data_IF_195272599473
#
_entry.id   IF_195272599473
#
_cell.length_a   1.000
_cell.length_b   1.000
_cell.length_c   1.000
_cell.angle_alpha   90.00
_cell.angle_beta   90.00
_cell.angle_gamma   90.00
#
_symmetry.space_group_name_H-M   'P 1'
#
loop_
_entity.id
_entity.type
_entity.pdbx_description
1 polymer ?
#
# COMPACT_ATOMS: atom_id res chain seq x y z
N UNK A 1 -3.15 10.85 18.59
CA UNK A 1 -2.41 9.55 18.34
C UNK A 1 -1.98 9.85 17.17
N UNK A 2 -0.70 9.88 16.97
CA UNK A 2 -0.30 9.31 15.60
C UNK A 2 -0.26 7.67 15.09
N UNK A 3 -1.11 7.80 13.66
CA UNK A 3 -1.68 6.20 13.56
C UNK A 3 -0.33 5.51 13.86
N UNK A 4 -1.23 4.24 14.07
CA UNK A 4 -0.18 2.78 13.35
C UNK A 4 0.33 2.61 12.11
N UNK A 5 -0.28 3.09 11.29
CA UNK A 5 -0.28 3.06 9.99
C UNK A 5 1.09 3.84 9.07
N UNK A 6 1.46 2.83 7.92
CA UNK A 6 2.66 3.09 7.50
C UNK A 6 2.25 3.85 6.09
N UNK A 7 2.96 4.97 6.37
CA UNK A 7 3.22 5.53 4.78
C UNK A 7 3.81 5.35 3.99
N UNK A 8 3.55 4.75 2.70
CA UNK A 8 4.39 4.56 1.63
C UNK A 8 4.05 5.64 0.39
N UNK A 9 5.54 5.76 -0.15
CA UNK A 9 5.64 6.93 -0.84
C UNK A 9 5.89 5.59 -2.22
N UNK A 10 5.44 6.28 -3.39
CA UNK A 10 6.14 5.44 -4.78
C UNK A 10 5.78 3.91 -4.77
N UNK A 11 4.72 3.88 -3.78
CA UNK A 11 3.82 2.25 -3.83
C UNK A 11 3.31 1.95 -5.17
N UNK A 12 3.50 2.92 -6.52
CA UNK A 12 2.89 2.35 -7.89
C UNK A 12 3.87 1.66 -8.59
N UNK A 13 5.48 2.09 -8.62
CA UNK A 13 6.74 1.57 -8.88
C UNK A 13 6.52 -0.05 -8.53
N UNK A 14 7.16 -0.66 -9.34
CA UNK A 14 7.50 -1.95 -9.51
C UNK A 14 8.08 -2.67 -8.05
N UNK A 15 9.44 -1.99 -6.79
CA UNK A 15 9.18 -2.42 -5.76
C UNK A 15 8.54 -1.96 -5.05
N UNK A 16 7.72 -0.56 -5.08
CA UNK A 16 6.50 -0.04 -4.29
C UNK A 16 5.67 -1.16 -4.15
N UNK A 17 5.43 -2.19 -5.18
CA UNK A 17 3.89 -3.37 -5.38
C UNK A 17 4.25 -4.52 -4.58
N UNK A 18 6.44 -4.75 -5.03
CA UNK A 18 6.07 -5.76 -3.76
C UNK A 18 6.16 -5.70 -2.41
N UNK A 19 6.63 -4.17 -1.95
CA UNK A 19 6.89 -3.96 -0.36
C UNK A 19 5.20 -3.89 0.12
N UNK A 20 4.28 -3.29 -0.96
CA UNK A 20 2.88 -3.29 -0.48
C UNK A 20 2.53 -4.96 -0.19
N UNK A 21 2.82 -5.36 -1.29
CA UNK A 21 2.20 -6.99 -0.58
C UNK A 21 2.92 -7.42 0.32
N UNK A 22 3.78 -7.10 0.69
CA UNK A 22 4.72 -7.83 2.23
C UNK A 22 4.25 -6.97 2.95
N UNK A 23 3.95 -6.05 3.18
CA UNK A 23 3.05 -5.40 4.24
C UNK A 23 1.84 -5.78 4.31
N UNK A 24 1.22 -5.89 3.53
CA UNK A 24 -0.11 -6.50 3.68
C UNK A 24 -0.12 -8.40 4.38
N UNK A 25 0.26 -8.70 4.04
CA UNK A 25 0.82 -10.37 3.82
C UNK A 25 1.48 -10.28 5.48
N UNK A 26 2.02 -9.08 6.45
CA UNK A 26 2.66 -9.18 7.85
C UNK A 26 1.34 -8.49 8.15
N UNK A 27 -0.15 -8.42 7.92
CA UNK A 27 -0.74 -6.92 8.15
C UNK A 27 -0.94 -6.47 9.13
N UNK A 28 0.26 -5.62 8.25
CA UNK A 28 0.36 -4.20 8.71
C UNK A 28 -0.64 -2.77 7.96
N UNK A 29 -1.56 -2.31 8.80
CA UNK A 29 -2.34 -0.92 8.05
C UNK A 29 -1.71 -0.06 7.34
N UNK A 30 -2.09 0.36 5.62
CA UNK A 30 -0.43 1.48 5.08
C UNK A 30 -1.49 2.51 4.56
N UNK A 31 -0.94 3.23 4.30
CA UNK A 31 -1.58 4.50 3.40
C UNK A 31 -0.64 4.57 2.31
N UNK A 32 -0.79 4.90 0.93
CA UNK A 32 -0.35 4.86 0.01
C UNK A 32 -0.33 6.07 -1.11
N UNK A 33 0.64 6.62 -0.52
CA UNK A 33 0.29 8.25 -1.87
C UNK A 33 0.77 7.84 -3.11
N UNK A 34 -0.36 7.95 -3.62
CA UNK A 34 0.08 7.72 -5.36
C UNK A 34 -0.54 8.67 -5.94
N UNK A 35 0.76 9.20 -7.20
CA UNK A 35 0.02 10.48 -8.00
C UNK A 35 -0.82 9.36 -8.90
N UNK A 36 -1.27 8.32 -9.42
CA UNK A 36 -2.37 7.41 -10.15
C UNK A 36 -2.74 6.43 -9.59
N UNK A 37 -3.32 6.20 -8.69
CA UNK A 37 -3.80 5.27 -7.91
C UNK A 37 -4.48 3.69 -8.91
N UNK A 38 -4.81 4.09 -9.39
CA UNK A 38 -4.76 2.72 -10.39
C UNK A 38 -4.07 2.09 -11.16
N UNK A 39 -2.95 2.69 -10.94
CA UNK A 39 -1.59 1.35 -11.25
C UNK A 39 -1.09 0.58 -10.71
N UNK A 40 -2.00 0.77 -9.03
CA UNK A 40 -2.17 -0.36 -8.16
C UNK A 40 -2.48 -1.79 -8.57
N UNK A 41 -2.30 -2.52 -8.29
CA UNK A 41 -2.87 -3.81 -9.25
C UNK A 41 -4.12 -4.06 -8.10
N UNK A 42 -5.73 -4.87 -8.66
CA UNK A 42 -6.85 -4.56 -8.12
C UNK A 42 -6.56 -5.76 -6.68
N UNK A 43 -5.95 -6.50 -6.77
CA UNK A 43 -5.73 -7.65 -5.53
C UNK A 43 -5.17 -6.71 -4.46
N UNK A 44 -4.27 -5.68 -4.65
CA UNK A 44 -3.87 -4.84 -3.74
C UNK A 44 -5.05 -4.15 -3.25
N UNK A 45 -5.49 -3.08 -4.35
CA UNK A 45 -6.31 -2.11 -4.04
C UNK A 45 -7.84 -2.18 -3.61
N UNK A 46 -7.83 -3.89 -3.73
CA UNK A 46 -9.52 -4.19 -2.86
C UNK A 46 -9.11 -4.44 -1.43
N UNK A 47 -7.57 -4.63 -0.97
CA UNK A 47 -7.31 -5.18 0.32
C UNK A 47 -7.81 -4.09 1.64
N UNK A 48 -8.29 -4.21 2.68
CA UNK A 48 -8.69 -3.43 3.29
C UNK A 48 -7.40 -2.92 3.92
N UNK A 49 -6.50 -3.14 4.52
CA UNK A 49 -5.61 -2.96 5.03
C UNK A 49 -4.40 -1.97 3.93
N UNK A 50 -4.94 -1.47 2.90
CA UNK A 50 -4.57 -0.44 2.39
C UNK A 50 -5.73 0.78 2.11
N UNK A 51 -4.91 1.87 2.18
CA UNK A 51 -5.88 2.86 1.97
C UNK A 51 -5.13 3.97 1.11
#
# INVERSE_FOLDING_TARGET
MAGTKILVLGGTGPAGICLLRELIYRKHELIVYARTPSKIPPDLASNPLLE
#
